data_IF_338003253235
#
_entry.id   IF_338003253235
#
_cell.length_a   1.000
_cell.length_b   1.000
_cell.length_c   1.000
_cell.angle_alpha   90.00
_cell.angle_beta   90.00
_cell.angle_gamma   90.00
#
_symmetry.space_group_name_H-M   'P 1'
#
loop_
_entity.id
_entity.type
_entity.pdbx_description
1 polymer ?
#
# COMPACT_ATOMS: atom_id res chain seq x y z
N UNK A 1 -75.74 50.03 -10.36
CA UNK A 1 -74.88 49.84 -11.54
C UNK A 1 -73.82 51.02 -10.53
N UNK A 2 -72.58 50.79 -10.88
CA UNK A 2 -71.34 51.03 -10.80
C UNK A 2 -70.38 49.57 -9.54
N UNK A 3 -69.91 49.43 -10.52
CA UNK A 3 -68.90 47.96 -10.07
C UNK A 3 -67.66 49.40 -9.90
N UNK A 4 -66.86 49.41 -8.98
CA UNK A 4 -65.59 50.30 -9.15
C UNK A 4 -64.52 49.31 -9.51
N UNK A 5 -63.98 49.02 -10.40
CA UNK A 5 -62.97 48.08 -11.24
C UNK A 5 -61.70 48.82 -10.56
N UNK A 6 -61.42 47.91 -9.66
CA UNK A 6 -59.42 47.88 -9.35
C UNK A 6 -58.64 47.39 -9.90
N UNK A 7 -57.77 49.30 -9.69
CA UNK A 7 -56.97 49.23 -10.62
C UNK A 7 -55.60 48.19 -10.78
N UNK A 8 -55.62 47.77 -11.32
CA UNK A 8 -54.24 46.74 -12.12
C UNK A 8 -52.86 47.03 -11.08
N UNK A 9 -52.54 46.20 -9.99
CA UNK A 9 -50.94 46.45 -9.34
C UNK A 9 -50.12 46.31 -10.33
N UNK A 10 -48.98 47.10 -10.42
CA UNK A 10 -47.77 47.10 -11.01
C UNK A 10 -47.04 45.86 -10.88
N UNK A 11 -46.45 45.05 -11.99
CA UNK A 11 -46.29 43.33 -12.04
C UNK A 11 -44.54 44.08 -12.08
N UNK A 12 -43.36 43.89 -10.88
CA UNK A 12 -42.25 44.21 -10.46
C UNK A 12 -41.39 43.37 -11.43
N UNK A 13 -40.63 44.11 -12.18
CA UNK A 13 -39.99 43.08 -13.14
C UNK A 13 -38.50 42.02 -11.63
N UNK A 14 -38.71 41.00 -12.66
CA UNK A 14 -37.44 40.40 -11.46
C UNK A 14 -36.48 40.79 -11.68
N UNK A 15 -36.10 40.73 -10.53
CA UNK A 15 -34.28 41.48 -10.17
C UNK A 15 -33.20 40.43 -11.04
N UNK A 16 -32.37 41.41 -11.53
CA UNK A 16 -31.36 41.01 -12.42
C UNK A 16 -30.37 39.70 -11.70
N UNK A 17 -30.37 38.70 -12.33
CA UNK A 17 -29.25 37.63 -11.52
C UNK A 17 -27.99 38.15 -10.99
N UNK A 18 -27.94 38.15 -9.97
CA UNK A 18 -26.52 38.48 -9.39
C UNK A 18 -25.44 38.56 -10.14
N UNK A 19 -25.51 36.92 -11.08
CA UNK A 19 -24.19 36.56 -11.62
C UNK A 19 -24.33 37.49 -13.19
N UNK A 20 -25.35 38.72 -13.19
CA UNK A 20 -25.09 39.80 -14.38
C UNK A 20 -24.51 40.83 -14.27
N UNK A 21 -24.21 41.24 -12.48
CA UNK A 21 -23.54 42.01 -12.48
C UNK A 21 -22.04 42.42 -11.90
N UNK A 22 -21.37 43.56 -12.58
CA UNK A 22 -20.17 43.94 -12.57
C UNK A 22 -19.01 43.06 -11.23
N UNK A 23 -19.75 43.30 -9.98
CA UNK A 23 -18.98 42.84 -8.59
C UNK A 23 -19.24 40.95 -9.14
N UNK A 24 -19.89 40.17 -9.94
CA UNK A 24 -19.62 39.20 -10.03
C UNK A 24 -18.45 38.74 -11.22
N UNK A 25 -18.40 39.91 -12.35
CA UNK A 25 -17.27 39.81 -12.95
C UNK A 25 -15.93 40.34 -12.31
N UNK A 26 -15.95 41.23 -11.09
CA UNK A 26 -14.94 41.13 -9.60
C UNK A 26 -14.02 40.16 -8.87
N UNK A 27 -15.39 39.45 -9.22
CA UNK A 27 -15.24 38.12 -8.22
C UNK A 27 -14.51 37.03 -8.66
N UNK A 28 -14.90 36.85 -9.90
CA UNK A 28 -14.50 35.75 -11.30
C UNK A 28 -13.50 36.17 -11.43
N UNK A 29 -12.64 37.75 -11.41
CA UNK A 29 -11.71 38.32 -12.23
C UNK A 29 -10.46 37.39 -10.80
N UNK A 30 -11.12 37.73 -9.51
CA UNK A 30 -10.07 37.92 -8.46
C UNK A 30 -9.95 36.12 -8.22
N UNK A 31 -11.01 35.23 -8.60
CA UNK A 31 -10.94 33.80 -8.69
C UNK A 31 -9.75 32.86 -10.23
N UNK A 32 -9.52 34.21 -10.44
CA UNK A 32 -8.86 33.64 -11.55
C UNK A 32 -7.44 34.23 -11.45
N UNK A 33 -7.05 34.99 -10.51
CA UNK A 33 -5.78 35.54 -10.21
C UNK A 33 -5.55 34.73 -9.65
N UNK A 34 -6.08 33.84 -8.23
CA UNK A 34 -5.77 33.28 -6.99
C UNK A 34 -5.50 31.95 -7.91
N UNK A 35 -6.69 31.35 -8.88
CA UNK A 35 -6.27 30.40 -9.61
C UNK A 35 -4.84 30.24 -10.72
N UNK A 36 -4.48 31.38 -10.97
CA UNK A 36 -3.31 31.50 -11.91
C UNK A 36 -2.13 31.44 -10.80
N UNK A 37 -2.35 32.28 -10.25
CA UNK A 37 -1.09 32.06 -8.29
C UNK A 37 -1.05 30.86 -8.03
N UNK A 38 -1.92 30.25 -8.08
CA UNK A 38 -2.27 28.46 -7.39
C UNK A 38 -0.95 27.89 -8.91
N UNK A 39 -1.67 28.37 -10.01
CA UNK A 39 -1.06 27.50 -11.18
C UNK A 39 0.72 27.84 -10.77
N UNK A 40 0.80 29.01 -10.83
CA UNK A 40 2.43 29.63 -10.64
C UNK A 40 3.37 28.99 -9.25
N UNK A 41 2.43 28.69 -8.78
CA UNK A 41 3.14 28.19 -6.95
C UNK A 41 3.09 26.66 -7.22
N UNK A 42 2.13 26.09 -8.00
CA UNK A 42 1.84 24.54 -8.12
C UNK A 42 3.00 24.00 -9.38
N UNK A 43 3.67 24.92 -9.86
CA UNK A 43 4.54 25.04 -11.18
C UNK A 43 4.05 23.88 -12.41
N UNK A 44 2.65 23.62 -12.34
CA UNK A 44 1.99 22.96 -13.63
C UNK A 44 2.84 23.31 -14.97
N UNK A 45 3.25 22.01 -15.16
CA UNK A 45 4.10 22.11 -16.31
C UNK A 45 3.06 20.56 -16.98
N UNK A 46 2.53 21.13 -18.06
CA UNK A 46 1.64 19.99 -19.24
C UNK A 46 2.87 19.70 -20.13
N UNK A 47 3.75 19.99 -20.70
CA UNK A 47 4.97 19.67 -21.21
C UNK A 47 5.52 18.50 -20.79
N UNK A 48 6.08 18.77 -19.62
CA UNK A 48 6.79 17.86 -18.74
C UNK A 48 5.91 16.75 -18.62
N UNK A 49 5.10 16.70 -18.46
CA UNK A 49 3.70 15.85 -18.28
C UNK A 49 3.60 14.56 -19.59
N UNK A 50 3.27 15.06 -20.68
CA UNK A 50 3.56 14.64 -21.59
C UNK A 50 4.95 13.65 -22.20
N UNK A 51 6.17 14.29 -21.71
CA UNK A 51 7.66 14.23 -22.07
C UNK A 51 7.88 12.81 -21.81
N UNK A 52 7.25 12.81 -19.72
CA UNK A 52 7.72 12.06 -18.91
C UNK A 52 7.20 10.77 -19.28
N UNK A 53 5.75 10.62 -19.89
CA UNK A 53 4.76 9.31 -19.67
C UNK A 53 5.47 8.10 -20.33
N UNK A 54 6.52 8.29 -21.32
CA UNK A 54 7.69 7.42 -21.43
C UNK A 54 8.68 6.92 -20.55
N UNK A 55 9.04 7.48 -19.51
CA UNK A 55 9.54 6.80 -18.34
C UNK A 55 9.08 6.17 -17.68
N UNK A 56 7.36 5.98 -17.36
CA UNK A 56 6.77 5.60 -16.37
C UNK A 56 6.02 4.10 -17.01
N UNK A 57 5.89 4.25 -18.56
CA UNK A 57 5.60 3.18 -19.55
C UNK A 57 5.23 1.94 -18.79
N UNK A 58 6.93 1.37 -18.44
CA UNK A 58 7.54 -0.05 -17.94
C UNK A 58 7.00 -0.18 -16.77
N UNK A 59 7.03 1.07 -15.71
CA UNK A 59 6.43 0.67 -14.12
C UNK A 59 4.68 0.54 -14.04
N UNK A 60 4.38 1.23 -15.25
CA UNK A 60 2.77 0.64 -15.51
C UNK A 60 2.81 -0.88 -15.91
N UNK A 61 2.81 -1.26 -16.74
CA UNK A 61 3.16 -2.15 -16.96
C UNK A 61 3.58 -3.53 -16.25
N UNK A 62 4.51 -3.22 -15.21
CA UNK A 62 4.80 -4.10 -14.46
C UNK A 62 3.59 -3.83 -12.90
N UNK A 63 3.25 -2.69 -12.99
CA UNK A 63 1.89 -2.61 -11.71
C UNK A 63 0.54 -3.40 -12.55
N UNK A 64 0.66 -3.64 -13.81
CA UNK A 64 -0.35 -4.56 -14.08
C UNK A 64 -0.14 -6.08 -14.45
N UNK A 65 0.73 -6.28 -14.20
CA UNK A 65 1.40 -7.77 -13.88
C UNK A 65 1.69 -8.14 -13.08
N UNK A 66 0.64 -8.06 -11.89
CA UNK A 66 1.14 -8.99 -10.46
C UNK A 66 1.56 -10.55 -10.16
N UNK A 67 2.68 -10.37 -9.51
CA UNK A 67 3.57 -11.42 -8.80
C UNK A 67 2.78 -12.55 -8.45
N UNK A 68 1.52 -13.13 -8.90
CA UNK A 68 0.72 -14.16 -7.92
C UNK A 68 0.77 -15.30 -8.14
N UNK A 69 1.59 -15.80 -9.53
CA UNK A 69 1.49 -16.94 -9.81
C UNK A 69 2.66 -17.07 -10.64
N UNK A 70 4.12 -18.27 -9.91
CA UNK A 70 4.80 -18.56 -9.97
C UNK A 70 5.16 -20.30 -10.28
N UNK A 71 6.46 -20.80 -11.43
CA UNK A 71 6.21 -21.99 -11.48
C UNK A 71 7.36 -22.30 -10.48
N UNK A 72 7.60 -23.31 -10.67
CA UNK A 72 8.71 -24.19 -9.90
C UNK A 72 9.99 -24.08 -10.61
N UNK A 73 10.93 -23.56 -10.61
CA UNK A 73 12.71 -23.32 -11.12
C UNK A 73 12.96 -24.36 -10.62
N UNK A 74 13.80 -25.37 -11.61
CA UNK A 74 15.04 -26.10 -11.43
C UNK A 74 15.66 -26.10 -12.56
N UNK A 75 16.64 -25.83 -11.60
CA UNK A 75 18.23 -25.55 -11.99
C UNK A 75 19.04 -26.89 -12.24
N UNK A 76 19.74 -26.86 -13.47
CA UNK A 76 21.17 -27.81 -13.87
C UNK A 76 22.34 -26.99 -13.67
N UNK A 77 23.36 -27.23 -12.64
CA UNK A 77 24.66 -26.22 -12.75
C UNK A 77 25.83 -27.46 -12.95
N UNK A 78 26.52 -26.60 -14.06
CA UNK A 78 28.06 -27.36 -14.33
C UNK A 78 29.04 -26.51 -14.04
N UNK A 79 29.98 -26.83 -13.28
CA UNK A 79 31.21 -26.02 -13.62
C UNK A 79 32.75 -26.88 -14.10
N UNK A 80 33.26 -25.97 -14.79
CA UNK A 80 34.76 -26.32 -14.93
C UNK A 80 35.36 -25.58 -14.70
N UNK A 81 37.02 -26.43 -14.19
CA UNK A 81 37.73 -25.62 -13.58
C UNK A 81 38.72 -24.86 -14.91
N UNK A 82 38.82 -23.44 -15.33
CA UNK A 82 39.86 -22.79 -15.90
C UNK A 82 40.87 -21.62 -15.21
N UNK A 83 41.83 -21.77 -16.05
CA UNK A 83 42.90 -21.06 -15.48
C UNK A 83 43.08 -19.80 -16.77
N UNK A 84 43.42 -18.24 -16.60
CA UNK A 84 43.65 -17.37 -17.37
C UNK A 84 45.58 -17.50 -17.57
N UNK A 85 46.36 -17.79 -16.12
CA UNK A 85 47.15 -17.93 -16.62
C UNK A 85 48.47 -19.08 -16.90
N UNK A 86 48.88 -19.35 -18.00
CA UNK A 86 49.67 -20.43 -18.73
C UNK A 86 50.55 -21.17 -17.71
N UNK A 87 50.93 -20.73 -16.77
CA UNK A 87 51.83 -21.00 -15.51
C UNK A 87 50.64 -22.15 -14.27
N UNK A 88 49.87 -21.84 -14.39
CA UNK A 88 49.11 -22.65 -13.75
C UNK A 88 48.01 -23.43 -14.22
N UNK A 89 47.98 -24.71 -13.68
CA UNK A 89 47.43 -25.95 -13.83
C UNK A 89 45.57 -25.79 -13.53
N UNK A 90 44.45 -26.04 -14.51
CA UNK A 90 43.51 -26.05 -13.82
C UNK A 90 43.18 -27.15 -12.63
N UNK A 91 42.60 -27.23 -11.85
CA UNK A 91 42.07 -28.24 -10.78
C UNK A 91 41.15 -29.14 -11.61
N UNK A 92 41.39 -30.71 -11.22
CA UNK A 92 40.96 -31.46 -12.19
C UNK A 92 39.44 -31.43 -10.83
N UNK A 93 38.38 -31.06 -11.67
CA UNK A 93 37.08 -31.60 -10.95
C UNK A 93 36.86 -33.06 -10.65
N UNK A 94 35.88 -33.76 -10.22
CA UNK A 94 35.48 -34.85 -10.25
C UNK A 94 34.48 -34.73 -11.80
N UNK A 95 34.81 -36.21 -12.37
CA UNK A 95 33.89 -35.93 -13.41
C UNK A 95 32.37 -35.90 -13.36
N UNK A 96 31.54 -34.86 -13.51
CA UNK A 96 29.81 -34.88 -12.78
C UNK A 96 29.50 -36.37 -13.37
N UNK A 97 28.55 -36.66 -12.65
CA UNK A 97 27.77 -37.83 -13.28
C UNK A 97 26.35 -37.64 -14.08
N UNK A 98 26.62 -36.60 -14.29
CA UNK A 98 25.43 -35.94 -14.79
C UNK A 98 25.75 -35.18 -16.47
N UNK A 99 24.93 -34.04 -16.34
CA UNK A 99 25.28 -32.50 -17.31
C UNK A 99 26.68 -32.98 -17.67
N UNK A 100 27.15 -32.53 -18.52
CA UNK A 100 29.10 -32.83 -19.18
C UNK A 100 29.28 -31.38 -19.68
N UNK A 101 29.99 -30.57 -19.18
CA UNK A 101 30.59 -29.70 -19.68
C UNK A 101 31.98 -29.32 -20.52
N UNK A 102 32.57 -29.48 -21.48
CA UNK A 102 34.01 -29.73 -21.97
C UNK A 102 34.31 -27.97 -22.85
N UNK A 103 35.74 -27.93 -22.93
CA UNK A 103 35.72 -26.10 -23.33
C UNK A 103 37.29 -26.37 -24.47
N UNK A 104 37.50 -25.97 -25.24
CA UNK A 104 38.53 -26.08 -26.45
C UNK A 104 39.59 -25.95 -25.42
N UNK A 105 39.70 -25.21 -24.40
CA UNK A 105 40.77 -24.87 -23.84
C UNK A 105 40.58 -24.61 -22.34
N UNK A 106 41.33 -24.96 -21.27
CA UNK A 106 40.53 -25.23 -19.84
C UNK A 106 42.38 -24.09 -19.62
N UNK A 107 42.99 -23.62 -20.36
CA UNK A 107 43.99 -22.63 -20.05
C UNK A 107 43.51 -21.33 -20.94
N UNK A 108 43.42 -20.49 -20.95
CA UNK A 108 42.75 -19.26 -21.71
C UNK A 108 43.08 -17.69 -21.13
N UNK A 109 44.01 -16.86 -21.85
CA UNK A 109 44.55 -15.51 -21.78
C UNK A 109 43.09 -14.66 -21.66
N UNK A 110 43.03 -13.62 -20.73
CA UNK A 110 42.40 -12.68 -20.93
C UNK A 110 42.13 -12.14 -21.97
N UNK A 111 40.69 -11.55 -22.59
CA UNK A 111 40.23 -11.69 -23.96
C UNK A 111 40.77 -12.74 -25.05
N UNK A 112 40.90 -13.77 -24.64
CA UNK A 112 40.86 -14.70 -26.06
C UNK A 112 39.30 -15.60 -25.93
N UNK A 113 39.35 -16.32 -27.29
CA UNK A 113 37.83 -16.95 -27.32
C UNK A 113 38.03 -18.29 -26.70
N UNK A 114 36.88 -18.82 -26.25
CA UNK A 114 37.33 -20.36 -25.49
C UNK A 114 35.59 -20.86 -26.10
N UNK A 115 35.79 -22.20 -26.97
CA UNK A 115 34.90 -22.57 -27.39
C UNK A 115 34.50 -23.68 -26.45
N UNK A 116 32.47 -23.77 -25.85
CA UNK A 116 32.35 -24.41 -24.60
C UNK A 116 31.37 -25.35 -25.32
N UNK A 117 31.52 -26.48 -25.13
CA UNK A 117 30.50 -27.82 -25.49
C UNK A 117 29.73 -28.06 -24.49
N UNK A 118 28.39 -28.03 -24.31
CA UNK A 118 27.70 -28.58 -23.35
C UNK A 118 26.41 -29.80 -24.22
N UNK A 119 26.73 -31.09 -23.11
CA UNK A 119 26.04 -32.07 -22.94
C UNK A 119 25.18 -32.66 -22.13
N UNK A 120 24.31 -33.40 -22.62
CA UNK A 120 23.78 -33.81 -21.35
C UNK A 120 22.52 -33.26 -20.50
N UNK A 121 22.41 -32.06 -20.98
CA UNK A 121 21.22 -30.14 -20.20
C UNK A 121 19.98 -30.77 -20.44
N UNK A 122 19.16 -30.28 -19.41
CA UNK A 122 17.33 -29.65 -20.50
C UNK A 122 17.34 -30.08 -21.32
N UNK A 123 16.98 -30.49 -21.81
CA UNK A 123 16.41 -30.12 -23.72
C UNK A 123 15.73 -28.71 -24.12
N UNK A 124 15.64 -27.98 -24.95
CA UNK A 124 15.08 -26.33 -25.19
C UNK A 124 15.16 -25.59 -24.20
N UNK A 125 16.00 -25.55 -23.51
CA UNK A 125 16.44 -24.99 -22.29
C UNK A 125 17.21 -23.65 -21.80
N UNK A 126 16.84 -22.49 -21.68
CA UNK A 126 18.01 -21.21 -21.77
C UNK A 126 19.24 -21.53 -20.36
N UNK A 127 20.87 -21.72 -20.83
CA UNK A 127 21.27 -21.80 -20.74
C UNK A 127 22.40 -20.54 -20.22
N UNK A 128 22.90 -19.89 -19.26
CA UNK A 128 23.52 -18.92 -19.11
C UNK A 128 24.57 -19.27 -18.47
N UNK A 129 25.96 -18.79 -19.23
CA UNK A 129 27.54 -19.10 -18.88
C UNK A 129 27.48 -17.53 -18.14
N UNK A 130 28.69 -17.99 -16.78
CA UNK A 130 28.73 -17.36 -16.07
C UNK A 130 30.64 -17.79 -16.00
N UNK A 131 31.13 -16.71 -16.24
CA UNK A 131 32.90 -17.00 -15.32
C UNK A 131 32.84 -16.58 -14.07
N UNK A 132 33.06 -17.24 -13.39
CA UNK A 132 33.50 -17.35 -11.84
C UNK A 132 34.90 -16.85 -11.28
N UNK A 133 35.26 -15.53 -10.75
CA UNK A 133 36.66 -15.31 -10.22
C UNK A 133 36.83 -15.95 -9.39
N UNK A 134 38.51 -16.08 -8.24
CA UNK A 134 38.63 -16.97 -7.32
C UNK A 134 37.82 -16.58 -6.39
N UNK A 135 36.95 -15.80 -6.07
CA UNK A 135 36.60 -14.98 -4.87
C UNK A 135 34.90 -15.40 -5.06
N UNK A 136 34.63 -16.29 -6.02
CA UNK A 136 32.96 -16.55 -6.23
C UNK A 136 32.43 -15.73 -6.99
N UNK A 137 32.37 -14.89 -7.58
CA UNK A 137 31.58 -13.60 -7.82
C UNK A 137 31.54 -14.02 -9.75
N UNK A 138 30.35 -14.38 -10.00
CA UNK A 138 30.04 -14.85 -11.31
C UNK A 138 29.40 -13.42 -12.18
N UNK A 139 30.53 -13.26 -13.36
CA UNK A 139 30.48 -12.57 -14.39
C UNK A 139 29.44 -13.88 -15.76
N UNK A 140 28.81 -12.75 -16.00
CA UNK A 140 27.74 -13.52 -17.52
C UNK A 140 28.64 -12.98 -18.66
N UNK A 141 28.98 -14.19 -19.07
CA UNK A 141 29.63 -14.62 -20.16
C UNK A 141 29.27 -14.45 -21.60
N UNK A 142 27.97 -15.21 -21.40
CA UNK A 142 27.19 -15.52 -22.54
C UNK A 142 25.62 -16.46 -22.24
N UNK A 143 24.83 -16.46 -22.89
CA UNK A 143 23.35 -17.10 -23.10
C UNK A 143 23.64 -17.89 -24.37
N UNK A 144 23.12 -19.20 -24.03
CA UNK A 144 23.14 -20.27 -25.48
C UNK A 144 21.72 -21.00 -25.20
N UNK A 145 20.63 -21.62 -26.36
CA UNK A 145 19.47 -22.47 -25.99
C UNK A 145 20.40 -23.63 -26.34
N UNK A 146 20.13 -24.75 -25.51
CA UNK A 146 20.08 -26.37 -25.25
C UNK A 146 19.51 -26.46 -26.86
N UNK A 147 19.92 -27.67 -27.61
CA UNK A 147 19.11 -28.29 -28.35
C UNK A 147 18.13 -29.12 -28.27
N UNK A 148 17.41 -29.72 -28.35
CA UNK A 148 16.55 -31.39 -28.24
C UNK A 148 17.16 -32.45 -27.80
N UNK A 149 18.42 -32.69 -28.18
CA UNK A 149 19.02 -33.51 -26.96
C UNK A 149 19.77 -33.10 -25.95
N UNK A 150 19.61 -31.64 -25.70
CA UNK A 150 20.40 -31.23 -24.17
C UNK A 150 21.74 -30.88 -24.76
N UNK A 151 22.41 -30.60 -25.84
CA UNK A 151 23.65 -30.25 -26.39
C UNK A 151 23.41 -28.75 -26.77
N UNK A 152 24.89 -27.71 -26.27
CA UNK A 152 24.98 -26.39 -27.05
C UNK A 152 26.53 -26.17 -27.41
N UNK A 153 26.79 -25.95 -28.44
CA UNK A 153 27.63 -25.01 -28.51
C UNK A 153 27.79 -23.31 -28.35
N UNK A 154 29.09 -22.93 -27.48
CA UNK A 154 28.99 -21.57 -27.67
C UNK A 154 30.85 -21.04 -27.91
N UNK A 155 30.68 -20.13 -28.68
CA UNK A 155 32.44 -19.31 -27.97
C UNK A 155 32.13 -18.64 -26.81
N UNK A 156 33.04 -17.90 -26.03
CA UNK A 156 32.86 -17.38 -25.19
C UNK A 156 34.20 -16.30 -25.32
N UNK A 157 34.35 -15.00 -24.69
CA UNK A 157 35.38 -14.02 -24.53
C UNK A 157 35.74 -14.34 -23.18
N UNK A 158 37.05 -14.71 -22.43
CA UNK A 158 37.43 -14.40 -21.65
C UNK A 158 37.51 -12.78 -21.26
N UNK A 159 36.88 -12.71 -19.83
CA UNK A 159 36.10 -11.07 -19.59
C UNK A 159 37.60 -10.09 -19.01
N UNK A 160 37.38 -8.98 -19.29
CA UNK A 160 39.36 -8.25 -18.83
C UNK A 160 39.34 -7.79 -17.55
N UNK A 161 38.19 -7.76 -16.91
CA UNK A 161 37.81 -7.29 -15.47
C UNK A 161 38.61 -7.97 -14.52
N UNK A 162 39.21 -9.16 -14.84
CA UNK A 162 39.69 -10.01 -14.34
C UNK A 162 41.51 -9.70 -14.60
N UNK A 163 41.49 -8.68 -15.00
CA UNK A 163 43.08 -7.63 -14.52
C UNK A 163 43.78 -7.36 -13.50
N UNK A 164 43.03 -7.20 -13.09
CA UNK A 164 42.65 -6.27 -11.55
C UNK A 164 42.67 -6.93 -10.10
N UNK A 165 43.17 -6.55 -9.35
CA UNK A 165 42.96 -7.49 -7.46
C UNK A 165 41.79 -8.13 -7.38
N UNK A 166 40.78 -8.41 -8.00
CA UNK A 166 39.60 -9.07 -8.18
C UNK A 166 40.13 -10.58 -8.88
N UNK A 167 41.49 -10.84 -9.85
CA UNK A 167 41.77 -11.95 -10.05
C UNK A 167 42.34 -12.48 -9.29
N UNK A 168 42.45 -11.97 -7.99
CA UNK A 168 43.10 -13.35 -6.97
C UNK A 168 44.86 -12.98 -7.19
N UNK A 169 45.29 -13.76 -6.67
CA UNK A 169 46.69 -14.15 -6.67
C UNK A 169 47.26 -14.13 -8.19
N UNK A 170 48.21 -14.18 -8.55
CA UNK A 170 48.96 -14.52 -9.24
C UNK A 170 48.99 -16.27 -9.80
N UNK A 171 48.06 -16.68 -10.65
CA UNK A 171 47.96 -18.38 -10.80
C UNK A 171 46.63 -18.57 -9.37
N UNK A 172 45.22 -17.63 -9.60
CA UNK A 172 43.89 -17.98 -8.56
C UNK A 172 43.17 -18.46 -9.94
N UNK A 173 42.23 -19.44 -9.31
CA UNK A 173 42.01 -20.63 -10.36
C UNK A 173 40.81 -19.55 -10.62
N UNK A 174 39.54 -20.27 -11.93
CA UNK A 174 38.98 -19.67 -11.90
C UNK A 174 37.85 -20.35 -12.78
N UNK A 175 36.44 -20.32 -12.49
CA UNK A 175 35.38 -21.64 -12.99
C UNK A 175 34.54 -20.89 -13.70
N UNK A 176 34.06 -22.12 -14.95
CA UNK A 176 33.32 -21.73 -16.02
C UNK A 176 32.44 -22.47 -15.61
N UNK A 177 31.15 -21.68 -14.91
CA UNK A 177 29.86 -21.96 -14.53
C UNK A 177 28.56 -21.98 -15.86
N UNK A 178 27.80 -22.83 -16.04
CA UNK A 178 27.10 -22.98 -17.05
C UNK A 178 25.31 -23.18 -15.82
N UNK A 179 24.82 -22.42 -15.93
CA UNK A 179 23.69 -22.48 -15.34
C UNK A 179 22.36 -22.57 -16.42
N UNK A 180 21.70 -24.19 -16.42
CA UNK A 180 20.38 -24.26 -17.34
C UNK A 180 19.16 -24.10 -16.26
N UNK A 181 18.09 -23.05 -16.36
CA UNK A 181 16.93 -22.92 -15.41
C UNK A 181 15.42 -23.44 -16.48
N UNK A 182 14.66 -23.76 -15.83
CA UNK A 182 13.74 -24.03 -16.72
C UNK A 182 12.49 -24.23 -15.98
N UNK A 183 11.44 -23.88 -15.84
CA UNK A 183 9.84 -23.96 -14.86
C UNK A 183 9.32 -25.26 -15.49
N UNK A 184 9.09 -25.76 -14.45
CA UNK A 184 8.27 -27.43 -14.30
C UNK A 184 7.42 -27.09 -13.26
N UNK A 185 6.42 -27.77 -13.17
CA UNK A 185 4.93 -28.55 -12.86
C UNK A 185 3.83 -27.20 -12.89
N UNK A 186 3.16 -27.31 -12.49
CA UNK A 186 1.67 -27.16 -12.11
C UNK A 186 2.10 -25.53 -11.42
N UNK A 187 1.00 -24.04 -11.74
CA UNK A 187 0.78 -22.88 -11.32
C UNK A 187 1.08 -23.23 -9.90
N UNK A 188 1.85 -21.93 -8.76
CA UNK A 188 1.05 -22.20 -7.82
C UNK A 188 1.98 -20.77 -7.70
N UNK A 189 0.70 -20.19 -6.13
CA UNK A 189 0.98 -18.95 -5.70
C UNK A 189 2.28 -18.60 -5.60
N UNK A 190 2.62 -17.79 -5.99
CA UNK A 190 3.88 -17.06 -5.59
C UNK A 190 4.35 -17.02 -3.88
N UNK A 191 5.69 -16.83 -3.70
CA UNK A 191 5.88 -16.33 -1.91
C UNK A 191 5.35 -14.94 -1.86
N UNK A 192 5.30 -13.95 -2.82
CA UNK A 192 4.97 -12.66 -3.01
C UNK A 192 3.43 -12.85 -2.03
N UNK A 193 2.11 -13.80 -3.02
CA UNK A 193 1.13 -14.01 -2.51
C UNK A 193 1.10 -14.10 -1.05
N UNK A 194 1.79 -15.25 -1.20
CA UNK A 194 1.58 -15.64 0.73
C UNK A 194 1.85 -14.62 1.58
N UNK A 195 3.21 -13.88 1.10
CA UNK A 195 3.47 -12.32 2.27
C UNK A 195 2.59 -11.59 1.95
N UNK A 196 1.77 -11.12 0.81
CA UNK A 196 0.63 -10.44 0.73
C UNK A 196 -0.41 -10.13 1.51
N UNK A 197 -1.10 -11.45 1.34
CA UNK A 197 -1.99 -12.05 1.82
C UNK A 197 -2.22 -12.14 3.88
N UNK A 198 -0.86 -12.45 3.78
CA UNK A 198 -0.60 -12.52 5.25
C UNK A 198 -0.61 -11.23 6.13
N UNK A 199 0.20 -9.96 5.22
CA UNK A 199 0.17 -8.88 5.75
C UNK A 199 -0.83 -8.04 5.77
N UNK A 200 -2.48 -8.43 4.43
CA UNK A 200 -3.43 -8.06 4.21
C UNK A 200 -4.07 -8.22 5.72
N UNK A 201 -3.94 -9.48 6.07
CA UNK A 201 -4.44 -10.07 7.27
C UNK A 201 -4.44 -9.24 8.55
N UNK A 202 -2.96 -8.77 9.01
CA UNK A 202 -2.29 -8.39 10.13
C UNK A 202 -3.31 -6.95 9.52
N UNK A 203 -3.18 -6.28 8.33
CA UNK A 203 -3.84 -4.92 8.41
C UNK A 203 -5.01 -4.44 8.43
N UNK A 204 -5.71 -5.72 8.13
CA UNK A 204 -7.84 -5.63 8.57
C UNK A 204 -7.69 -5.86 10.11
N UNK A 205 -6.60 -6.81 10.87
CA UNK A 205 -6.87 -7.26 12.05
C UNK A 205 -5.72 -5.83 13.01
N UNK A 206 -5.17 -5.27 12.58
CA UNK A 206 -4.43 -3.82 13.05
C UNK A 206 -5.40 -3.12 13.16
N UNK A 207 -6.60 -3.01 12.10
CA UNK A 207 -7.34 -1.80 12.58
C UNK A 207 -8.71 -2.09 13.00
N UNK A 208 -9.01 -2.90 12.93
CA UNK A 208 -10.15 -3.95 14.19
C UNK A 208 -9.70 -3.57 15.20
N UNK A 209 -8.53 -3.95 15.53
CA UNK A 209 -7.41 -3.57 17.16
C UNK A 209 -8.19 -2.14 17.50
N UNK A 210 -7.31 -1.09 16.79
CA UNK A 210 -7.36 0.10 16.82
C UNK A 210 -9.15 0.50 16.65
N UNK A 211 -9.67 0.31 16.39
CA UNK A 211 -11.13 0.57 16.08
C UNK A 211 -12.09 0.23 17.08
N UNK A 212 -11.47 -0.89 17.75
CA UNK A 212 -12.10 -1.74 18.98
C UNK A 212 -12.02 -0.82 20.30
N UNK A 213 -10.64 -0.58 20.47
CA UNK A 213 -10.46 0.44 21.45
C UNK A 213 -10.67 1.92 21.53
N UNK A 214 -10.52 1.86 20.22
CA UNK A 214 -11.30 3.32 19.92
C UNK A 214 -13.03 3.50 20.79
N UNK A 215 -13.80 2.51 19.82
CA UNK A 215 -14.92 2.13 20.42
C UNK A 215 -14.93 2.23 22.34
N UNK A 216 -14.41 1.48 22.62
CA UNK A 216 -14.43 1.23 24.11
C UNK A 216 -13.91 2.67 24.89
N UNK A 217 -13.46 3.23 24.53
CA UNK A 217 -12.99 4.36 24.96
C UNK A 217 -13.70 5.95 24.47
N UNK A 218 -13.94 5.64 23.09
CA UNK A 218 -15.22 6.85 22.58
C UNK A 218 -16.53 6.76 22.76
N UNK A 219 -17.04 6.03 23.73
CA UNK A 219 -18.60 5.66 24.24
C UNK A 219 -18.46 6.19 25.28
N UNK A 220 -18.41 6.11 26.51
CA UNK A 220 -17.97 7.02 27.42
C UNK A 220 -17.74 8.52 27.49
N UNK A 221 -16.34 9.00 26.68
CA UNK A 221 -16.05 10.13 26.41
C UNK A 221 -17.12 10.70 25.74
N UNK A 222 -17.95 10.04 24.45
CA UNK A 222 -19.20 10.78 23.73
C UNK A 222 -19.57 11.57 25.16
N UNK A 223 -20.11 10.38 25.80
CA UNK A 223 -21.90 11.32 26.74
C UNK A 223 -20.78 12.59 27.67
N UNK A 224 -19.22 12.88 27.95
CA UNK A 224 -18.72 14.17 28.33
C UNK A 224 -18.79 15.15 27.47
N UNK A 225 -18.85 14.46 26.08
CA UNK A 225 -18.76 15.27 24.72
C UNK A 225 -20.43 15.96 24.64
N UNK A 226 -21.11 15.24 25.63
CA UNK A 226 -22.78 16.13 24.35
C UNK A 226 -23.01 17.22 25.65
N UNK A 227 -23.47 18.13 24.38
CA UNK A 227 -24.01 19.66 25.57
C UNK A 227 -25.20 19.32 26.33
N UNK A 228 -26.29 18.36 26.04
CA UNK A 228 -27.52 17.96 26.48
C UNK A 228 -27.68 17.56 27.48
N UNK A 229 -26.45 16.77 27.75
CA UNK A 229 -26.19 16.04 29.50
C UNK A 229 -25.12 17.24 30.26
N UNK A 230 -24.06 17.72 29.97
CA UNK A 230 -22.74 17.70 30.53
C UNK A 230 -22.88 19.38 30.82
N UNK A 231 -24.17 20.39 29.93
CA UNK A 231 -24.10 22.01 29.94
C UNK A 231 -25.07 22.64 31.39
N UNK A 232 -25.38 21.27 32.03
CA UNK A 232 -26.59 21.55 33.07
C UNK A 232 -25.42 22.47 34.44
N UNK A 233 -24.45 22.16 35.03
CA UNK A 233 -23.70 22.73 35.53
C UNK A 233 -22.63 23.12 35.25
N UNK A 234 -21.90 24.23 36.43
CA UNK A 234 -20.48 24.48 35.71
C UNK A 234 -19.40 23.78 35.72
N UNK A 235 -19.17 22.51 36.57
CA UNK A 235 -18.34 21.76 36.15
C UNK A 235 -18.23 20.77 35.11
N UNK A 236 -19.79 20.30 34.97
CA UNK A 236 -20.29 19.61 33.57
C UNK A 236 -19.75 20.47 32.37
N UNK A 237 -20.12 21.76 32.03
CA UNK A 237 -19.82 23.07 31.18
C UNK A 237 -17.78 22.61 31.08
N UNK A 238 -17.58 22.63 32.09
CA UNK A 238 -15.65 22.73 31.58
C UNK A 238 -15.46 21.10 31.20
N UNK A 239 -15.93 20.30 31.93
CA UNK A 239 -15.27 19.34 31.06
C UNK A 239 -15.90 18.66 29.87
N UNK A 240 -17.10 19.51 29.12
CA UNK A 240 -17.81 19.30 28.10
C UNK A 240 -16.77 20.22 27.13
N UNK A 241 -15.95 21.23 27.37
CA UNK A 241 -15.36 22.16 26.96
C UNK A 241 -13.91 21.44 26.69
N UNK A 242 -13.44 20.71 27.39
CA UNK A 242 -12.00 19.95 27.71
C UNK A 242 -11.96 19.03 26.85
N UNK A 243 -13.40 17.87 26.63
CA UNK A 243 -13.90 16.81 25.86
C UNK A 243 -13.74 17.49 24.30
N UNK A 244 -13.97 18.25 24.16
CA UNK A 244 -14.73 18.82 23.10
C UNK A 244 -13.74 19.36 22.64
N UNK A 245 -12.52 19.93 22.83
CA UNK A 245 -11.16 20.21 22.61
C UNK A 245 -10.09 19.33 22.38
N UNK A 246 -10.26 18.29 22.97
CA UNK A 246 -9.20 17.06 22.87
C UNK A 246 -9.86 16.48 21.95
N UNK A 247 -10.60 16.29 21.39
CA UNK A 247 -11.66 15.45 20.04
C UNK A 247 -11.09 16.50 19.21
N UNK A 248 -11.46 17.83 18.96
CA UNK A 248 -10.76 18.66 17.64
C UNK A 248 -9.09 18.66 17.40
N UNK A 249 -8.57 19.00 18.73
CA UNK A 249 -6.58 18.55 18.67
C UNK A 249 -6.74 17.41 18.31
N UNK A 250 -7.09 16.37 18.70
CA UNK A 250 -6.64 14.39 17.89
C UNK A 250 -7.24 14.98 16.26
N UNK A 251 -8.00 15.40 16.34
CA UNK A 251 -8.58 15.15 14.72
C UNK A 251 -7.76 15.84 13.92
N UNK A 252 -7.20 16.98 14.74
CA UNK A 252 -6.26 17.96 13.52
C UNK A 252 -4.68 17.03 13.42
N UNK A 253 -4.64 16.20 14.02
CA UNK A 253 -3.22 15.29 13.69
C UNK A 253 -3.53 14.40 12.90
N UNK A 254 -2.29 14.04 11.99
CA UNK A 254 -2.44 12.82 10.91
C UNK A 254 -2.26 11.52 11.33
N UNK A 255 -2.70 10.60 11.55
CA UNK A 255 -2.83 9.26 12.00
C UNK A 255 -0.71 8.83 11.62
N UNK A 256 -0.55 9.26 10.53
CA UNK A 256 0.77 9.38 10.23
C UNK A 256 1.78 9.45 11.02
N UNK A 257 1.30 11.07 11.57
CA UNK A 257 2.24 11.36 12.72
C UNK A 257 2.45 10.98 14.33
N UNK A 258 0.98 10.28 14.12
CA UNK A 258 0.88 9.76 15.68
C UNK A 258 1.41 8.12 15.21
N UNK A 259 1.77 7.55 14.15
CA UNK A 259 2.17 6.06 13.68
C UNK A 259 4.10 6.41 13.86
N UNK A 260 4.27 7.29 13.52
CA UNK A 260 5.72 7.97 13.71
C UNK A 260 6.03 7.92 15.37
N UNK A 261 5.44 8.80 15.92
CA UNK A 261 5.41 8.90 17.36
C UNK A 261 5.42 7.74 18.10
N UNK A 262 4.45 6.39 18.10
CA UNK A 262 4.15 5.63 18.67
C UNK A 262 5.51 4.19 18.65
N UNK A 263 6.00 4.83 16.94
CA UNK A 263 6.73 3.98 16.72
C UNK A 263 8.18 3.90 17.04
N UNK A 264 8.39 5.35 17.74
CA UNK A 264 9.57 5.64 18.20
C UNK A 264 9.46 4.94 20.06
N UNK A 265 8.08 5.23 20.52
CA UNK A 265 7.44 4.96 21.36
C UNK A 265 7.53 3.43 21.49
N UNK A 266 6.88 2.77 21.13
CA UNK A 266 6.82 1.22 21.32
C UNK A 266 7.59 0.43 20.38
N UNK A 267 8.17 0.90 19.24
CA UNK A 267 9.24 0.10 18.50
C UNK A 267 8.38 0.18 17.00
N UNK A 268 9.14 -0.74 16.44
CA UNK A 268 8.57 -0.66 14.82
C UNK A 268 7.57 -2.29 14.78
N UNK A 269 6.50 -2.27 14.12
CA UNK A 269 5.47 -2.80 14.32
C UNK A 269 3.91 -2.34 14.42
N UNK A 270 3.00 -3.69 14.23
CA UNK A 270 1.10 -3.26 14.13
C UNK A 270 0.89 -2.63 15.55
N UNK A 271 1.60 -3.00 17.22
CA UNK A 271 1.44 -2.77 17.68
C UNK A 271 1.14 -0.79 17.80
N UNK A 272 2.22 -0.52 17.31
CA UNK A 272 2.55 1.33 16.97
C UNK A 272 1.67 2.20 16.01
N UNK A 273 1.29 0.93 15.09
CA UNK A 273 -0.48 1.18 14.01
C UNK A 273 -1.32 1.14 15.08
N UNK A 274 -1.55 0.16 15.99
CA UNK A 274 -3.06 0.05 16.62
C UNK A 274 -3.30 1.24 17.37
N UNK A 275 -2.21 1.73 18.16
CA UNK A 275 -2.20 2.86 18.77
C UNK A 275 -2.29 3.88 18.35
N UNK A 276 -1.95 4.44 17.00
CA UNK A 276 -1.85 5.33 15.79
C UNK A 276 -3.40 5.74 15.61
N UNK A 277 -3.79 4.32 15.31
CA UNK A 277 -5.25 4.47 14.70
C UNK A 277 -6.14 4.44 16.02
N UNK A 278 -6.03 3.83 16.75
CA UNK A 278 -6.65 3.65 17.88
C UNK A 278 -7.19 5.05 18.69
N UNK A 279 -6.00 6.34 19.00
CA UNK A 279 -6.01 7.06 19.52
C UNK A 279 -6.38 8.51 18.59
N UNK A 280 -5.91 8.27 17.32
CA UNK A 280 -7.07 8.71 16.00
C UNK A 280 -8.63 8.70 16.40
N UNK A 281 -8.75 7.36 16.20
CA UNK A 281 -10.27 6.56 15.96
C UNK A 281 -11.30 7.01 17.80
N UNK A 282 -10.58 7.60 18.59
CA UNK A 282 -11.19 7.56 19.62
C UNK A 282 -11.68 9.36 19.56
N UNK A 283 -11.08 9.85 19.21
CA UNK A 283 -11.40 11.33 18.81
C UNK A 283 -12.91 11.37 18.05
N UNK A 284 -11.93 10.72 16.58
CA UNK A 284 -13.09 11.13 15.83
C UNK A 284 -14.91 10.70 15.92
N UNK A 285 -14.76 8.92 16.56
CA UNK A 285 -16.12 8.35 17.13
C UNK A 285 -16.57 9.35 18.19
N UNK A 286 -15.80 9.39 19.20
CA UNK A 286 -16.49 10.47 20.46
C UNK A 286 -17.11 11.80 20.14
N UNK A 287 -16.18 12.07 19.22
CA UNK A 287 -17.04 13.47 18.22
C UNK A 287 -18.29 13.05 17.72
N UNK A 288 -18.15 12.19 16.66
CA UNK A 288 -19.57 11.57 16.21
C UNK A 288 -20.65 11.08 17.36
N UNK A 289 -20.37 10.39 17.72
CA UNK A 289 -21.08 9.73 18.90
C UNK A 289 -21.62 10.65 20.00
N UNK A 290 -20.92 11.71 20.26
CA UNK A 290 -21.15 12.88 20.96
C UNK A 290 -22.44 13.99 20.31
N UNK A 291 -22.06 13.76 19.27
CA UNK A 291 -23.18 14.96 18.32
C UNK A 291 -24.73 14.13 17.96
N UNK A 292 -24.57 12.92 17.72
CA UNK A 292 -25.75 11.83 17.96
C UNK A 292 -26.40 11.88 19.35
N UNK A 293 -25.69 11.98 20.25
CA UNK A 293 -26.60 11.87 21.58
C UNK A 293 -26.98 13.00 21.93
N UNK A 294 -26.43 14.22 21.30
CA UNK A 294 -27.05 15.62 21.09
C UNK A 294 -28.82 15.97 20.11
N UNK A 295 -28.34 15.08 19.49
CA UNK A 295 -29.59 14.75 18.01
C UNK A 295 -30.41 14.14 18.51
N UNK A 296 -30.47 13.47 19.71
CA UNK A 296 -31.74 12.29 20.33
C UNK A 296 -33.10 13.14 20.19
N UNK A 297 -33.57 12.91 19.60
CA UNK A 297 -35.49 13.35 19.30
C UNK A 297 -36.13 13.16 21.04
N UNK A 298 -36.50 14.81 21.98
CA UNK A 298 -37.28 14.60 23.32
C UNK A 298 -38.56 13.84 23.13
N UNK A 299 -39.20 13.72 21.87
CA UNK A 299 -40.43 13.01 21.69
C UNK A 299 -40.61 11.77 22.33
N UNK A 300 -40.07 10.62 21.85
CA UNK A 300 -40.00 9.34 22.17
C UNK A 300 -39.53 9.28 23.74
N UNK A 301 -39.06 9.81 24.28
CA UNK A 301 -38.34 10.68 25.78
C UNK A 301 -39.39 10.71 26.90
N UNK A 302 -40.23 11.75 26.08
CA UNK A 302 -41.77 11.87 26.95
C UNK A 302 -42.59 11.30 27.03
N UNK A 303 -43.17 10.64 25.62
CA UNK A 303 -44.07 9.51 25.65
C UNK A 303 -44.04 8.15 26.11
N UNK A 304 -42.77 7.74 26.54
CA UNK A 304 -42.41 6.52 27.39
C UNK A 304 -42.40 6.87 28.97
N UNK A 305 -41.97 8.35 29.62
CA UNK A 305 -41.76 8.67 30.75
C UNK A 305 -43.70 9.38 31.35
N UNK A 306 -44.14 9.56 29.77
CA UNK A 306 -46.16 9.98 30.36
C UNK A 306 -46.31 8.41 30.37
N UNK A 307 -45.69 7.34 30.17
CA UNK A 307 -46.70 6.06 30.79
C UNK A 307 -46.59 5.51 32.23
N UNK A 308 -45.71 6.48 33.09
CA UNK A 308 -45.22 6.07 34.16
C UNK A 308 -43.92 5.39 34.29
N UNK A 309 -43.07 4.95 33.31
CA UNK A 309 -41.82 4.51 33.07
C UNK A 309 -40.72 4.96 34.15
N UNK A 310 -40.10 3.97 34.73
CA UNK A 310 -38.97 4.76 35.52
C UNK A 310 -37.52 4.69 34.59
N UNK A 311 -36.39 5.50 35.48
CA UNK A 311 -35.71 6.22 34.47
C UNK A 311 -34.77 5.34 33.05
N UNK A 312 -34.45 3.74 33.92
CA UNK A 312 -33.99 2.79 32.98
C UNK A 312 -34.85 2.14 31.54
N UNK A 313 -36.03 2.42 31.87
CA UNK A 313 -37.21 2.02 31.40
C UNK A 313 -37.00 3.07 29.75
N UNK A 314 -36.80 4.66 30.14
CA UNK A 314 -36.70 5.51 29.83
C UNK A 314 -35.04 5.17 28.62
N UNK A 315 -34.19 5.42 29.17
CA UNK A 315 -33.10 4.96 28.21
C UNK A 315 -33.15 3.42 27.45
N UNK A 316 -33.81 2.81 28.25
CA UNK A 316 -33.94 1.66 27.21
C UNK A 316 -34.61 1.75 25.84
N UNK A 317 -36.04 2.36 26.29
CA UNK A 317 -37.23 2.52 25.19
C UNK A 317 -36.90 3.08 24.56
N UNK A 318 -36.32 4.49 25.02
CA UNK A 318 -36.70 5.67 23.93
C UNK A 318 -35.35 5.92 23.52
N UNK A 319 -34.14 5.47 24.33
CA UNK A 319 -32.67 6.54 23.86
C UNK A 319 -31.96 5.49 23.13
N UNK A 320 -31.87 4.05 23.25
CA UNK A 320 -30.84 3.25 23.02
C UNK A 320 -31.57 2.93 21.69
N UNK A 321 -32.94 2.77 21.15
CA UNK A 321 -33.06 2.74 19.80
C UNK A 321 -32.43 3.90 18.82
N UNK A 322 -32.58 4.99 19.00
CA UNK A 322 -32.29 6.42 18.76
C UNK A 322 -30.63 6.10 18.31
N UNK A 323 -29.61 5.83 19.25
CA UNK A 323 -28.06 5.88 18.97
C UNK A 323 -27.48 4.67 18.58
N UNK A 324 -27.86 3.73 19.35
CA UNK A 324 -27.19 2.47 18.68
C UNK A 324 -26.88 2.14 17.36
N UNK A 325 -27.74 2.24 16.06
CA UNK A 325 -27.77 1.88 14.44
C UNK A 325 -27.19 3.00 14.09
N UNK A 326 -26.99 4.48 14.59
CA UNK A 326 -25.87 5.22 14.35
C UNK A 326 -24.58 5.11 14.62
N UNK A 327 -24.36 4.58 15.87
CA UNK A 327 -23.56 4.20 16.61
C UNK A 327 -22.66 2.95 15.68
N UNK A 328 -23.16 2.09 15.46
CA UNK A 328 -22.58 0.45 14.55
C UNK A 328 -22.86 1.33 13.18
N UNK A 329 -22.88 1.83 12.77
CA UNK A 329 -22.62 2.69 11.08
C UNK A 329 -21.75 3.42 11.20
N UNK A 330 -20.83 4.51 12.44
CA UNK A 330 -19.84 4.98 12.59
C UNK A 330 -18.61 3.94 12.63
N UNK A 331 -19.09 3.20 13.39
CA UNK A 331 -18.08 2.17 14.19
C UNK A 331 -17.50 1.31 12.83
N UNK A 332 -18.70 0.84 12.04
CA UNK A 332 -18.23 0.16 10.74
C UNK A 332 -17.30 0.97 9.76
N UNK A 333 -18.18 2.53 9.13
CA UNK A 333 -17.54 3.29 8.30
C UNK A 333 -15.73 3.53 9.13
N UNK A 334 -15.78 4.15 10.64
CA UNK A 334 -14.24 4.43 11.56
C UNK A 334 -13.35 2.88 10.59
N UNK A 335 -14.32 1.51 10.95
CA UNK A 335 -13.27 0.61 10.60
C UNK A 335 -12.72 0.20 9.30
N UNK A 336 -13.51 0.31 8.12
CA UNK A 336 -13.13 0.66 6.53
C UNK A 336 -12.17 1.43 6.42
N UNK A 337 -12.15 2.70 7.10
CA UNK A 337 -11.13 3.84 6.93
C UNK A 337 -10.15 3.45 7.55
N UNK A 338 -9.95 3.21 8.57
CA UNK A 338 -8.81 2.50 9.86
C UNK A 338 -8.07 1.10 8.84
N UNK A 339 -8.69 0.18 8.00
CA UNK A 339 -7.86 -0.30 7.11
C UNK A 339 -7.55 0.32 5.66
N UNK A 340 -7.83 0.93 5.41
CA UNK A 340 -7.48 1.90 4.35
C UNK A 340 -6.24 2.60 4.80
N UNK A 341 -6.07 3.83 6.11
CA UNK A 341 -5.51 4.79 6.54
C UNK A 341 -4.17 3.75 7.01
N UNK A 342 -4.26 2.07 7.29
CA UNK A 342 -3.08 1.00 7.82
C UNK A 342 -2.05 1.20 6.90
N UNK A 343 -2.16 1.55 5.77
CA UNK A 343 -1.69 1.53 4.42
C UNK A 343 -0.64 2.26 4.18
N UNK A 344 -1.09 3.59 4.36
CA UNK A 344 -0.23 5.18 4.91
C UNK A 344 0.43 4.53 6.42
N UNK A 345 0.32 4.51 7.48
CA UNK A 345 0.83 4.28 8.35
C UNK A 345 1.95 2.89 8.31
N UNK A 346 1.56 1.85 7.51
CA UNK A 346 2.57 1.16 7.55
C UNK A 346 4.02 1.67 6.53
N UNK A 347 3.78 2.78 5.79
CA UNK A 347 5.11 3.67 5.32
C UNK A 347 6.38 3.98 6.28
N UNK A 348 5.33 4.55 7.62
CA UNK A 348 6.36 5.27 8.58
C UNK A 348 6.45 3.63 9.97
N UNK A 349 6.46 2.90 9.48
CA UNK A 349 6.49 1.68 10.61
C UNK A 349 5.93 0.95 11.35
N UNK A 350 4.46 1.26 11.26
CA UNK A 350 3.22 0.91 11.31
C UNK A 350 2.78 -0.44 11.16
N UNK A 351 3.59 -1.48 10.50
CA UNK A 351 3.26 -2.55 10.24
C UNK A 351 2.52 -2.50 8.93
N UNK A 352 1.73 -3.90 8.70
CA UNK A 352 0.53 -4.52 7.51
C UNK A 352 1.24 -4.77 6.51
N UNK A 353 0.50 -4.21 5.34
CA UNK A 353 0.85 -4.60 4.00
C UNK A 353 1.60 -2.75 3.30
N UNK A 354 1.13 -2.15 3.86
CA UNK A 354 1.82 -0.56 3.58
C UNK A 354 3.68 -0.83 3.79
N UNK A 355 3.87 -1.54 4.58
CA UNK A 355 5.67 -1.68 5.19
C UNK A 355 6.04 -2.32 4.11
N UNK A 356 5.43 -4.10 3.65
CA UNK A 356 5.68 -4.46 2.48
C UNK A 356 5.53 -3.92 1.23
N UNK A 357 4.49 -3.02 1.04
CA UNK A 357 4.83 -2.44 -0.03
C UNK A 357 5.83 -1.21 -0.54
N UNK A 358 6.27 -0.41 0.78
CA UNK A 358 7.21 -0.03 1.05
C UNK A 358 8.74 -0.57 0.47
N UNK A 359 8.72 -1.42 1.08
CA UNK A 359 10.09 -2.39 0.78
C UNK A 359 9.91 -2.29 -0.95
N UNK A 360 8.57 -3.02 -1.26
CA UNK A 360 8.86 -3.25 -2.78
C UNK A 360 9.25 -2.36 -3.61
N UNK A 361 8.35 -1.01 -3.46
CA UNK A 361 8.84 0.19 -3.46
C UNK A 361 10.54 0.59 -4.19
N UNK A 362 11.43 0.52 -2.30
CA UNK A 362 12.47 0.89 -2.40
C UNK A 362 13.35 -0.02 -3.19
N UNK A 363 12.95 -1.55 -2.75
CA UNK A 363 13.40 -2.22 -3.80
C UNK A 363 13.69 -2.91 -5.59
N UNK A 364 12.65 -1.79 -5.94
CA UNK A 364 12.29 -1.46 -7.29
C UNK A 364 11.88 -2.88 -7.50
N UNK A 365 11.25 -3.61 -6.96
CA UNK A 365 10.13 -4.88 -7.26
C UNK A 365 8.55 -4.31 -7.77
N UNK A 366 8.90 -3.95 -8.64
CA UNK A 366 7.32 -3.35 -8.96
C UNK A 366 6.50 -4.50 -9.33
N UNK A 367 6.42 -5.43 -9.71
CA UNK A 367 5.67 -6.45 -9.85
C UNK A 367 4.90 -6.97 -8.82
N UNK A 368 6.00 -7.15 -7.62
CA UNK A 368 5.61 -7.53 -6.20
C UNK A 368 4.94 -6.82 -5.47
N UNK A 369 5.18 -5.02 -5.79
CA UNK A 369 4.53 -3.93 -5.56
C UNK A 369 2.81 -4.05 -6.11
N UNK A 370 2.65 -4.45 -7.26
CA UNK A 370 2.02 -4.72 -7.87
C UNK A 370 0.93 -5.70 -7.30
N UNK A 371 1.34 -6.59 -6.57
CA UNK A 371 0.17 -7.87 -6.18
C UNK A 371 -0.15 -7.20 -4.82
N UNK A 372 0.82 -6.55 -4.24
CA UNK A 372 0.83 -5.57 -2.72
C UNK A 372 -0.74 -5.02 -3.09
N UNK A 373 -0.77 -3.73 -4.08
CA UNK A 373 -1.44 -2.88 -4.59
C UNK A 373 -2.86 -3.39 -4.89
N UNK A 374 -2.92 -4.70 -5.95
CA UNK A 374 -4.04 -5.11 -6.33
C UNK A 374 -4.38 -6.06 -5.20
N UNK A 375 -4.13 -6.47 -4.36
CA UNK A 375 -4.44 -6.89 -2.84
C UNK A 375 -5.15 -6.21 -1.81
N UNK A 376 -4.81 -5.00 -2.10
CA UNK A 376 -5.19 -3.33 -0.94
C UNK A 376 -6.54 -3.53 -1.89
N UNK A 377 -6.24 -3.13 -3.14
CA UNK A 377 -7.53 -2.56 -4.11
C UNK A 377 -8.99 -4.21 -3.70
N UNK A 378 -8.62 -4.94 -3.30
CA UNK A 378 -9.22 -6.06 -3.22
C UNK A 378 -9.95 -5.72 -2.40
N UNK A 379 -9.62 -6.01 -1.58
CA UNK A 379 -10.17 -5.88 0.25
C UNK A 379 -10.31 -4.91 0.67
N UNK A 380 -10.15 -3.52 -0.17
CA UNK A 380 -10.76 -2.27 0.73
C UNK A 380 -12.18 -2.62 -0.57
N UNK A 381 -12.36 -2.53 -1.60
CA UNK A 381 -13.52 -3.20 -2.41
C UNK A 381 -14.40 -4.04 -2.08
N UNK A 382 -13.99 -5.09 -1.27
CA UNK A 382 -14.65 -6.23 -0.28
C UNK A 382 -15.26 -5.63 1.03
N UNK A 383 -14.49 -4.47 1.44
CA UNK A 383 -14.89 -3.93 2.86
C UNK A 383 -15.89 -2.86 2.45
N UNK A 384 -15.67 -2.21 1.61
CA UNK A 384 -16.64 -0.85 1.14
C UNK A 384 -17.82 -1.73 1.00
N UNK A 385 -17.42 -2.78 0.22
CA UNK A 385 -19.03 -3.48 0.07
C UNK A 385 -20.21 -4.24 1.17
N UNK A 386 -19.15 -5.07 1.99
CA UNK A 386 -19.34 -5.31 3.07
C UNK A 386 -20.50 -4.41 3.81
N UNK A 387 -19.68 -3.35 4.42
CA UNK A 387 -20.05 -2.23 5.24
C UNK A 387 -21.57 -1.61 4.55
N UNK A 388 -21.37 -1.61 2.83
CA UNK A 388 -22.88 -0.85 2.77
C UNK A 388 -23.73 -2.21 2.79
N UNK A 389 -23.89 -3.36 2.71
CA UNK A 389 -24.99 -4.72 3.00
C UNK A 389 -25.02 -4.35 4.62
N UNK A 390 -24.19 -4.65 5.69
CA UNK A 390 -24.45 -4.78 6.81
C UNK A 390 -25.26 -3.67 7.16
N UNK A 391 -24.77 -2.05 7.01
CA UNK A 391 -25.55 -0.94 7.18
C UNK A 391 -27.10 -0.99 6.84
N UNK A 392 -27.04 -1.53 5.44
CA UNK A 392 -28.67 -1.06 4.68
C UNK A 392 -29.62 -2.35 5.85
N UNK A 393 -28.83 -3.30 6.06
CA UNK A 393 -29.42 -4.42 7.16
C UNK A 393 -29.93 -3.71 8.81
N UNK A 394 -29.14 -3.21 9.22
CA UNK A 394 -29.11 -2.37 10.36
C UNK A 394 -29.46 -1.21 10.62
N UNK A 395 -29.25 -0.68 9.92
CA UNK A 395 -29.72 1.27 10.24
C UNK A 395 -30.83 1.02 8.93
#
# INVERSE_FOLDING_TARGET
>A
MKQDALAPRPTLAPPRPWFQSGKFLLFLAGLLVIYAYGWQVTKINLPELVAGAKFVRPFIRDLVRPDVLTRTRQTQQVEVAMSVDPAVAPEDLPAPSGPVLRTSTQVAPVGSQVQVTGSGFRPNAQATLFWVNPIGNPQQVGRVMTDAQGAFGATITVPEAFRGPEAGPRGAQQRLRVVVEWTVGPLRPSNTAYIVLQKIVETVFLALMGTTIAVVAAVPLSFLGARNLMTKNPVGTSVYYVTRTFFNIMRSIEPLILAIVFTVWVGLGPFAGVLALGLHSIAALGKLYSEQIESIDPGPIEAVTATGASALQVVRYAVVPQIVPPFIAFTIYRWDTNVRMSTVIGFVGGGGIGFILQQYINLLQYRQAATAVWAITLVVAAMDYLSAVVREKYV
#
